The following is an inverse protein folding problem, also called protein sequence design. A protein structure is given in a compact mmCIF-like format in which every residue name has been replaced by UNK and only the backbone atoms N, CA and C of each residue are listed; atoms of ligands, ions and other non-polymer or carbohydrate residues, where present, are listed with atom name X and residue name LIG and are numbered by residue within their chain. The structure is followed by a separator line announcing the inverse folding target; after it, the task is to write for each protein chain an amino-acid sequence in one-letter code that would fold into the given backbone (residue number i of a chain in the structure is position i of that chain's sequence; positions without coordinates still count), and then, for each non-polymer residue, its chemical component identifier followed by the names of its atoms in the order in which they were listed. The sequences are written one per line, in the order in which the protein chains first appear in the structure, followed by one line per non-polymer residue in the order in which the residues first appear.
data_IF_656431377298
#
_entry.id   IF_656431377298
#
_cell.length_a   1.000
_cell.length_b   1.000
_cell.length_c   1.000
_cell.angle_alpha   90.00
_cell.angle_beta   90.00
_cell.angle_gamma   90.00
#
_symmetry.space_group_name_H-M   'P 1'
#
loop_
_entity.id
_entity.type
_entity.pdbx_description
1 polymer ?
#
# COMPACT_ATOMS: atom_id res chain seq x y z
N UNK A 1 9.08 -6.14 29.48
CA UNK A 1 9.46 -5.80 28.13
C UNK A 1 10.08 -6.70 26.97
N UNK A 2 10.11 -6.93 25.92
CA UNK A 2 10.28 -8.36 25.42
C UNK A 2 11.96 -8.41 25.10
N UNK A 3 12.33 -9.32 25.78
CA UNK A 3 13.90 -10.20 25.03
C UNK A 3 13.67 -11.11 24.31
N UNK A 4 15.02 -11.23 23.52
CA UNK A 4 15.14 -12.26 22.99
C UNK A 4 17.13 -12.05 22.51
N UNK A 5 16.99 -13.72 22.04
CA UNK A 5 18.19 -14.01 21.66
C UNK A 5 18.06 -14.06 20.27
N UNK A 6 17.12 -12.91 19.51
CA UNK A 6 16.96 -13.12 18.18
C UNK A 6 16.38 -11.02 18.58
N UNK A 7 17.04 -10.45 18.65
CA UNK A 7 16.68 -8.90 18.62
C UNK A 7 16.42 -8.26 17.79
N UNK A 8 17.37 -8.89 16.23
CA UNK A 8 16.78 -8.21 15.19
C UNK A 8 15.02 -8.46 15.16
N UNK A 9 13.93 -9.44 15.50
CA UNK A 9 12.58 -9.82 15.42
C UNK A 9 12.14 -8.91 16.66
N UNK A 10 12.50 -8.09 17.35
CA UNK A 10 11.78 -7.87 18.82
C UNK A 10 11.04 -6.49 17.92
N UNK A 11 11.38 -6.06 17.17
CA UNK A 11 9.96 -5.19 16.58
C UNK A 11 8.82 -5.42 16.42
N UNK A 12 9.20 -6.57 15.38
CA UNK A 12 7.62 -7.96 14.79
C UNK A 12 6.95 -8.42 16.10
N UNK A 13 7.79 -8.74 17.16
CA UNK A 13 7.31 -9.26 18.68
C UNK A 13 6.43 -8.21 19.42
N UNK A 14 7.21 -6.88 19.14
CA UNK A 14 6.44 -5.87 20.45
C UNK A 14 4.92 -5.56 19.22
N UNK A 15 5.16 -6.02 18.00
CA UNK A 15 3.48 -5.43 17.57
C UNK A 15 2.73 -6.71 17.09
N UNK A 16 2.83 -7.53 17.80
CA UNK A 16 2.15 -8.91 18.07
C UNK A 16 1.65 -8.53 19.19
N UNK A 17 2.31 -8.57 19.99
CA UNK A 17 2.07 -8.38 21.61
C UNK A 17 1.12 -7.31 21.77
N UNK A 18 0.81 -5.84 20.85
CA UNK A 18 0.41 -5.20 20.92
C UNK A 18 -1.13 -4.95 20.79
N UNK A 19 -1.63 -6.38 19.67
CA UNK A 19 -2.67 -6.36 19.06
C UNK A 19 -3.27 -6.67 20.22
N UNK A 20 -2.72 -7.65 21.17
CA UNK A 20 -3.59 -8.13 22.30
C UNK A 20 -4.09 -7.08 23.60
N UNK A 21 -4.02 -5.96 22.95
CA UNK A 21 -4.02 -4.70 23.86
C UNK A 21 -3.56 -4.63 25.45
N UNK A 22 -1.84 -4.39 25.54
CA UNK A 22 -1.42 -4.98 26.27
C UNK A 22 -0.97 -2.99 27.28
N UNK A 23 -2.04 -2.94 28.38
CA UNK A 23 -1.78 -1.71 29.26
C UNK A 23 -0.79 -1.97 30.25
N UNK A 24 -0.31 -3.49 30.62
CA UNK A 24 0.51 -4.22 31.33
C UNK A 24 1.50 -4.40 31.07
N UNK A 25 2.58 -4.38 31.77
CA UNK A 25 4.16 -4.29 31.46
C UNK A 25 4.03 -6.18 31.92
N UNK A 26 4.83 -6.60 30.55
CA UNK A 26 4.88 -8.08 30.96
C UNK A 26 6.44 -8.21 30.85
N UNK A 27 6.77 -9.61 31.56
CA UNK A 27 8.08 -10.02 31.37
C UNK A 27 8.26 -11.16 30.23
N UNK A 28 8.62 -10.96 29.01
CA UNK A 28 8.58 -11.77 27.93
C UNK A 28 10.00 -11.98 27.33
N UNK A 29 10.62 -13.37 27.63
CA UNK A 29 11.74 -13.95 26.89
C UNK A 29 11.28 -14.64 25.38
N UNK A 30 11.53 -14.21 24.60
CA UNK A 30 11.46 -15.37 23.19
C UNK A 30 12.56 -15.79 22.69
N UNK A 31 12.63 -17.30 22.55
CA UNK A 31 13.83 -17.67 22.11
C UNK A 31 13.23 -18.83 20.35
N UNK A 32 14.46 -18.53 19.79
CA UNK A 32 14.46 -19.20 18.96
C UNK A 32 16.22 -19.74 18.47
N UNK A 33 15.56 -21.39 17.88
CA UNK A 33 17.22 -21.71 17.69
C UNK A 33 16.25 -22.50 15.98
N UNK A 34 17.43 -22.85 15.19
CA UNK A 34 17.52 -23.80 14.48
C UNK A 34 18.40 -25.12 14.50
N UNK A 35 18.43 -26.60 14.31
CA UNK A 35 19.28 -27.50 14.18
C UNK A 35 18.61 -28.23 13.15
N UNK A 36 19.72 -28.90 12.36
CA UNK A 36 18.83 -29.85 11.24
C UNK A 36 17.41 -30.08 10.72
N UNK A 37 17.23 -28.46 9.98
CA UNK A 37 15.98 -28.36 9.83
C UNK A 37 14.83 -28.00 10.93
N UNK A 38 15.30 -27.62 12.00
CA UNK A 38 14.38 -28.53 13.42
C UNK A 38 14.67 -26.73 14.37
N UNK A 39 13.13 -26.07 13.91
CA UNK A 39 13.14 -25.05 14.47
C UNK A 39 12.61 -24.93 16.05
N UNK A 40 13.33 -24.66 17.11
CA UNK A 40 13.03 -24.80 18.58
C UNK A 40 12.76 -23.50 18.91
N UNK A 41 11.42 -22.71 19.42
CA UNK A 41 11.18 -22.39 19.80
C UNK A 41 10.34 -21.72 20.85
N UNK A 42 11.20 -21.22 22.30
CA UNK A 42 9.82 -21.21 23.43
C UNK A 42 9.79 -19.87 23.68
N UNK A 43 8.81 -19.27 24.52
CA UNK A 43 8.28 -18.29 25.14
C UNK A 43 8.54 -18.19 26.27
N UNK A 44 9.20 -17.20 27.44
CA UNK A 44 8.80 -17.24 28.96
C UNK A 44 7.93 -16.16 28.95
N UNK A 45 6.85 -16.26 29.35
CA UNK A 45 5.90 -15.04 30.02
C UNK A 45 5.33 -15.31 31.25
N UNK A 46 5.73 -14.13 31.87
CA UNK A 46 6.13 -14.12 33.69
C UNK A 46 6.30 -15.72 34.42
N UNK A 47 7.48 -16.37 34.01
CA UNK A 47 8.14 -17.49 34.30
C UNK A 47 6.60 -18.43 33.67
N UNK A 48 6.19 -18.43 32.98
CA UNK A 48 5.44 -19.76 31.94
C UNK A 48 5.72 -19.77 31.09
N UNK A 49 6.06 -21.13 30.51
CA UNK A 49 6.64 -21.65 29.25
C UNK A 49 5.75 -22.12 28.22
N UNK A 50 5.56 -21.74 27.16
CA UNK A 50 5.17 -22.09 25.92
C UNK A 50 6.03 -22.55 24.78
N UNK A 51 6.04 -23.77 24.40
CA UNK A 51 7.18 -24.35 23.22
C UNK A 51 6.22 -24.90 22.03
N UNK A 52 7.19 -24.63 20.80
CA UNK A 52 6.85 -24.67 19.68
C UNK A 52 8.24 -25.20 19.05
N UNK A 53 7.24 -26.64 18.42
CA UNK A 53 8.55 -27.29 17.54
C UNK A 53 8.05 -27.53 15.79
N UNK A 54 9.10 -26.93 15.04
CA UNK A 54 8.79 -27.06 13.30
C UNK A 54 9.33 -27.71 12.59
N UNK A 55 9.48 -28.39 11.54
CA UNK A 55 10.42 -29.11 10.54
C UNK A 55 10.24 -27.93 9.68
N UNK A 56 11.15 -27.34 8.90
CA UNK A 56 11.20 -27.05 7.39
C UNK A 56 12.26 -26.74 6.86
N UNK A 57 12.06 -27.42 5.35
CA UNK A 57 13.22 -27.41 4.39
C UNK A 57 13.35 -25.52 4.28
N UNK A 58 14.11 -25.22 3.83
CA UNK A 58 15.24 -23.92 3.30
C UNK A 58 15.64 -23.87 2.29
N UNK A 59 16.27 -23.41 1.03
CA UNK A 59 17.19 -23.09 0.30
C UNK A 59 18.46 -22.24 0.82
N UNK A 60 18.34 -21.72 1.34
CA UNK A 60 19.25 -20.36 2.02
C UNK A 60 18.89 -19.66 3.21
N UNK A 61 19.68 -18.59 3.84
CA UNK A 61 19.52 -18.34 5.19
C UNK A 61 18.71 -17.31 5.13
N UNK A 62 18.14 -16.13 3.81
CA UNK A 62 16.81 -15.51 3.61
C UNK A 62 15.72 -16.32 4.15
N UNK A 63 15.73 -17.97 3.42
CA UNK A 63 14.10 -18.26 3.81
C UNK A 63 14.24 -19.28 5.63
N UNK A 64 15.74 -19.38 5.94
CA UNK A 64 16.12 -20.10 6.96
C UNK A 64 15.29 -18.90 8.27
N UNK A 65 15.45 -17.41 7.71
CA UNK A 65 15.40 -16.55 8.38
C UNK A 65 13.95 -16.21 8.83
N UNK A 66 13.13 -16.32 7.78
CA UNK A 66 11.27 -16.21 7.30
C UNK A 66 11.10 -17.18 8.52
N UNK A 67 11.34 -18.88 8.34
CA UNK A 67 10.85 -19.62 9.19
C UNK A 67 11.18 -19.30 10.64
N UNK A 68 12.49 -18.70 10.96
CA UNK A 68 12.60 -18.44 12.64
C UNK A 68 11.84 -17.57 12.76
N UNK A 69 11.96 -16.31 12.43
CA UNK A 69 11.06 -15.09 12.53
C UNK A 69 9.60 -15.84 12.67
N UNK A 70 9.07 -16.92 12.05
CA UNK A 70 7.54 -16.93 11.83
C UNK A 70 7.13 -18.18 13.01
N UNK A 71 8.03 -18.83 13.66
CA UNK A 71 7.76 -19.84 14.13
C UNK A 71 7.86 -19.29 16.06
N UNK A 72 8.82 -18.55 15.79
CA UNK A 72 8.51 -17.74 17.08
C UNK A 72 7.81 -16.75 17.37
N UNK A 73 7.40 -15.83 16.74
CA UNK A 73 5.78 -15.68 16.22
C UNK A 73 4.68 -16.08 16.99
N UNK A 74 4.45 -17.52 15.79
CA UNK A 74 3.64 -18.33 16.55
C UNK A 74 3.82 -18.75 17.82
N UNK A 75 5.25 -18.83 18.57
CA UNK A 75 5.41 -19.41 19.61
C UNK A 75 4.79 -18.46 21.00
N UNK A 76 5.29 -17.26 20.33
CA UNK A 76 4.82 -15.89 21.26
C UNK A 76 2.88 -15.73 21.36
N UNK A 77 2.74 -15.65 19.72
CA UNK A 77 1.26 -16.36 19.97
C UNK A 77 0.45 -16.53 20.45
N UNK A 78 0.70 -17.54 20.72
CA UNK A 78 0.54 -19.05 21.80
C UNK A 78 0.45 -18.98 23.20
N UNK A 79 1.89 -18.21 23.54
CA UNK A 79 1.72 -17.26 24.95
C UNK A 79 0.92 -16.88 25.35
N UNK A 80 0.81 -15.48 24.53
CA UNK A 80 -0.03 -14.60 24.70
C UNK A 80 -1.92 -14.93 24.72
N UNK A 81 -2.00 -15.95 23.68
CA UNK A 81 -3.59 -16.42 23.40
C UNK A 81 -3.44 -16.98 24.69
N UNK A 82 -2.93 -17.67 25.04
CA UNK A 82 -2.94 -18.40 27.04
C UNK A 82 -3.21 -17.52 27.89
N UNK A 83 -2.11 -17.09 28.14
CA UNK A 83 -2.31 -15.73 28.76
C UNK A 83 -3.49 -15.01 28.87
N UNK A 84 -4.06 -14.17 27.83
CA UNK A 84 -5.40 -12.80 28.02
C UNK A 84 -6.28 -13.78 27.76
N UNK A 85 -6.39 -15.19 27.37
CA UNK A 85 -7.56 -15.67 26.77
C UNK A 85 -8.15 -14.85 25.87
N UNK A 86 -7.63 -14.59 24.52
CA UNK A 86 -7.85 -14.04 23.71
C UNK A 86 -7.81 -14.65 22.63
N UNK A 87 -8.52 -14.72 21.69
CA UNK A 87 -7.95 -15.50 19.75
C UNK A 87 -8.13 -14.65 18.96
N UNK A 88 -6.92 -13.80 18.41
CA UNK A 88 -7.00 -13.10 16.83
C UNK A 88 -7.48 -13.71 15.70
N UNK A 89 -8.54 -13.26 15.16
CA UNK A 89 -9.36 -13.80 13.94
C UNK A 89 -8.04 -13.96 12.53
N UNK A 90 -7.01 -13.73 12.91
CA UNK A 90 -6.08 -13.97 11.91
C UNK A 90 -4.70 -14.76 12.63
N UNK A 91 -4.54 -15.25 13.79
CA UNK A 91 -3.80 -16.46 14.79
C UNK A 91 -2.74 -15.48 14.46
N UNK A 92 -1.82 -16.64 14.08
CA UNK A 92 0.05 -15.93 13.87
C UNK A 92 0.12 -15.29 12.45
N UNK A 93 -0.32 -15.15 12.10
CA UNK A 93 -0.22 -14.23 10.31
C UNK A 93 -0.54 -12.65 10.78
N UNK A 94 0.36 -11.93 11.79
CA UNK A 94 0.44 -10.74 11.84
C UNK A 94 1.36 -9.92 11.02
N UNK A 95 0.90 -8.89 10.40
CA UNK A 95 2.25 -8.51 9.56
C UNK A 95 2.24 -9.30 8.35
N UNK A 96 1.84 -10.10 7.95
CA UNK A 96 1.85 -11.10 6.66
C UNK A 96 0.79 -10.50 5.79
N UNK A 97 0.99 -10.76 4.63
CA UNK A 97 -0.15 -10.32 3.15
C UNK A 97 -0.49 -11.95 3.21
N UNK A 98 -1.88 -12.05 3.97
CA UNK A 98 -2.26 -13.43 3.74
C UNK A 98 -2.60 -14.47 2.75
N UNK A 99 -3.48 -13.20 1.71
CA UNK A 99 -3.63 -13.62 0.64
C UNK A 99 -2.25 -13.84 -0.81
N UNK A 100 -1.54 -13.37 -0.40
CA UNK A 100 -0.29 -13.45 -0.99
C UNK A 100 0.78 -15.00 -0.63
N UNK A 101 0.74 -15.03 1.04
CA UNK A 101 1.17 -16.25 1.62
C UNK A 101 0.51 -17.04 0.81
N UNK A 102 -0.89 -17.00 1.03
CA UNK A 102 -1.55 -18.74 0.67
C UNK A 102 -1.17 -19.08 -0.67
N UNK A 103 -1.28 -18.22 -2.01
CA UNK A 103 -0.68 -18.51 -3.35
C UNK A 103 0.24 -18.87 -3.12
N UNK A 104 1.47 -19.38 -1.94
CA UNK A 104 2.77 -20.20 -1.89
C UNK A 104 2.72 -21.80 -1.22
N UNK A 105 1.31 -21.90 -1.06
CA UNK A 105 0.92 -23.59 -0.86
C UNK A 105 -0.13 -24.38 -1.85
N UNK A 106 0.24 -25.25 -2.08
CA UNK A 106 -1.14 -25.90 -2.76
C UNK A 106 -2.24 -26.12 -1.93
N UNK A 107 -1.97 -26.76 -0.44
CA UNK A 107 -3.19 -26.77 0.51
C UNK A 107 -3.11 -25.46 1.28
N UNK A 108 -2.85 -24.19 1.26
CA UNK A 108 -2.82 -23.42 2.28
C UNK A 108 -4.11 -23.13 3.42
N UNK A 109 -5.21 -24.10 3.07
CA UNK A 109 -6.35 -23.84 4.27
C UNK A 109 -6.07 -24.63 5.38
N UNK A 110 -5.18 -25.79 5.48
CA UNK A 110 -4.90 -26.81 6.19
C UNK A 110 -3.77 -25.91 6.58
N UNK A 111 -2.50 -25.34 5.89
CA UNK A 111 -1.19 -24.38 6.70
C UNK A 111 -1.96 -23.52 7.56
N UNK A 112 -3.01 -22.68 7.28
CA UNK A 112 -3.73 -21.54 8.16
C UNK A 112 -3.75 -22.27 9.14
N UNK A 113 -4.89 -22.96 8.72
CA UNK A 113 -5.70 -23.77 10.15
C UNK A 113 -5.22 -24.08 11.10
N UNK A 114 -3.92 -25.39 10.96
CA UNK A 114 -3.22 -25.93 12.00
C UNK A 114 -2.12 -25.24 12.40
N UNK A 115 -1.09 -24.69 11.22
CA UNK A 115 0.06 -23.92 11.79
C UNK A 115 0.00 -22.41 12.12
N UNK A 116 -1.01 -21.77 11.84
CA UNK A 116 -1.23 -20.46 11.90
C UNK A 116 -2.40 -19.69 12.77
N UNK A 117 -3.29 -21.36 12.94
CA UNK A 117 -4.47 -20.94 14.04
C UNK A 117 -5.33 -19.66 13.49
N UNK A 118 -5.43 -19.33 12.60
CA UNK A 118 -6.26 -19.01 11.95
C UNK A 118 -7.46 -19.24 11.72
N UNK A 119 -8.26 -18.13 12.19
CA UNK A 119 -10.06 -18.39 12.31
C UNK A 119 -10.41 -18.67 10.78
N UNK A 120 -11.36 -20.14 10.88
CA UNK A 120 -11.80 -20.66 9.75
C UNK A 120 -12.70 -19.68 8.62
N UNK A 121 -13.46 -18.49 9.11
CA UNK A 121 -13.78 -17.10 8.36
C UNK A 121 -12.90 -16.69 7.50
N UNK A 122 -11.62 -16.40 8.43
CA UNK A 122 -10.57 -15.27 7.69
C UNK A 122 -10.25 -16.42 6.24
N UNK A 123 -9.90 -17.97 6.37
CA UNK A 123 -9.65 -18.77 5.85
C UNK A 123 -10.38 -18.89 4.43
N UNK A 124 -11.57 -18.65 4.39
CA UNK A 124 -12.90 -18.79 3.53
C UNK A 124 -12.46 -17.02 2.98
N UNK A 125 -12.30 -16.58 3.99
CA UNK A 125 -12.47 -14.66 2.91
C UNK A 125 -10.98 -14.83 2.17
N UNK A 126 -10.07 -15.30 2.37
CA UNK A 126 -8.62 -15.62 1.66
C UNK A 126 -9.10 -16.23 0.45
N UNK A 127 -9.87 -17.22 0.38
CA UNK A 127 -10.15 -18.01 -0.69
C UNK A 127 -11.21 -17.91 -1.47
N UNK A 128 -12.10 -16.64 -1.13
CA UNK A 128 -13.26 -16.40 -1.76
C UNK A 128 -11.79 -14.65 -2.95
N UNK A 129 -10.86 -14.52 -1.87
CA UNK A 129 -10.42 -13.30 -2.72
C UNK A 129 -9.41 -14.15 -3.73
N UNK A 130 -9.03 -14.62 -3.42
CA UNK A 130 -7.97 -15.91 -4.11
C UNK A 130 -8.69 -16.63 -5.65
N UNK A 131 -10.26 -16.45 -5.26
CA UNK A 131 -11.05 -16.84 -6.58
C UNK A 131 -11.23 -16.24 -7.57
N UNK A 132 -11.73 -14.90 -6.91
CA UNK A 132 -11.98 -13.63 -7.41
C UNK A 132 -10.87 -13.13 -8.09
N UNK A 133 -9.86 -13.17 -7.73
CA UNK A 133 -8.41 -12.82 -8.42
C UNK A 133 -7.95 -13.33 -9.88
N UNK A 134 -8.29 -14.75 -9.62
CA UNK A 134 -7.76 -15.91 -10.71
C UNK A 134 -8.51 -15.80 -12.07
N UNK A 135 -9.67 -15.20 -12.09
CA UNK A 135 -10.31 -14.56 -13.18
C UNK A 135 -9.95 -13.43 -13.44
N UNK A 136 -8.48 -12.56 -12.83
CA UNK A 136 -8.26 -10.97 -13.34
C UNK A 136 -6.39 -11.89 -13.76
N UNK A 137 -6.25 -12.65 -13.58
CA UNK A 137 -4.93 -12.93 -13.57
C UNK A 137 -4.79 -13.11 -15.30
N UNK A 138 -4.17 -12.55 -15.82
CA UNK A 138 -4.03 -11.99 -17.18
C UNK A 138 -1.83 -12.53 -17.36
N UNK A 139 -1.66 -13.67 -17.77
CA UNK A 139 -0.69 -13.59 -18.23
C UNK A 139 -0.54 -12.95 -19.40
N UNK A 140 0.56 -12.03 -19.23
CA UNK A 140 1.25 -11.20 -20.34
C UNK A 140 2.37 -11.19 -20.74
N UNK A 141 3.42 -10.89 -21.53
CA UNK A 141 4.54 -10.45 -22.28
C UNK A 141 4.51 -9.20 -21.95
N UNK A 142 3.48 -8.23 -21.99
CA UNK A 142 3.68 -6.74 -21.71
C UNK A 142 4.54 -6.38 -20.23
N UNK A 143 4.59 -4.93 -20.51
CA UNK A 143 5.42 -4.22 -19.11
C UNK A 143 4.65 -3.14 -18.45
N UNK A 144 4.47 -2.97 -17.00
CA UNK A 144 3.85 -2.03 -16.49
C UNK A 144 5.11 -0.90 -16.16
N UNK A 145 4.71 0.25 -16.93
CA UNK A 145 5.72 1.46 -16.26
C UNK A 145 5.33 2.03 -15.57
N UNK A 146 6.04 2.39 -14.08
CA UNK A 146 5.66 3.40 -12.96
C UNK A 146 6.51 4.37 -13.53
N UNK A 147 6.39 6.11 -13.24
CA UNK A 147 6.98 7.14 -13.52
C UNK A 147 6.34 7.50 -12.35
N UNK A 148 7.75 7.75 -11.19
CA UNK A 148 7.41 8.50 -10.10
C UNK A 148 7.95 9.88 -10.03
N UNK A 149 6.53 11.07 -9.35
CA UNK A 149 7.41 12.33 -9.48
C UNK A 149 7.64 12.62 -8.09
N UNK A 150 8.60 12.65 -7.48
CA UNK A 150 9.11 12.77 -5.74
C UNK A 150 8.49 13.92 -5.07
N UNK A 151 7.80 14.88 -6.04
CA UNK A 151 7.49 16.38 -5.70
C UNK A 151 6.06 16.39 -5.20
N UNK A 152 5.64 17.00 -3.80
CA UNK A 152 4.12 17.25 -3.90
C UNK A 152 4.43 19.18 -3.31
N UNK A 153 3.08 20.06 -3.20
CA UNK A 153 3.11 21.06 -2.92
C UNK A 153 2.89 21.33 -1.38
N UNK A 154 2.79 20.46 -0.42
CA UNK A 154 2.32 20.35 0.87
C UNK A 154 2.84 18.67 1.06
N UNK A 155 3.57 18.47 2.91
CA UNK A 155 3.26 17.59 2.89
C UNK A 155 1.91 16.92 3.44
N UNK A 156 1.32 16.23 3.46
CA UNK A 156 0.30 15.53 4.06
C UNK A 156 0.03 14.39 5.23
N UNK A 157 -0.51 14.43 6.79
CA UNK A 157 -0.06 14.21 7.51
C UNK A 157 -0.39 12.32 7.58
N UNK A 158 -0.84 12.28 6.83
CA UNK A 158 -1.24 10.69 6.33
C UNK A 158 -0.12 9.87 5.13
N UNK A 159 0.39 10.46 4.60
CA UNK A 159 0.93 10.22 3.50
C UNK A 159 2.36 9.24 3.83
N UNK A 160 2.33 7.87 3.36
CA UNK A 160 4.01 7.47 3.59
C UNK A 160 4.44 7.33 2.27
N UNK A 161 4.41 8.11 1.19
CA UNK A 161 5.41 7.85 -0.10
C UNK A 161 6.08 8.84 -0.14
N UNK A 162 7.39 7.91 -0.12
CA UNK A 162 8.46 9.16 -0.24
C UNK A 162 8.69 10.09 -1.32
N UNK A 163 8.48 11.43 -0.56
CA UNK A 163 8.05 13.02 -1.39
C UNK A 163 8.19 14.13 -0.84
N UNK A 164 8.99 15.14 -1.25
CA UNK A 164 9.46 16.22 -0.53
C UNK A 164 8.38 17.21 -1.04
N UNK A 165 7.87 18.08 0.22
CA UNK A 165 7.24 19.04 -0.01
C UNK A 165 8.01 20.38 -0.80
N UNK A 166 7.82 21.28 -1.87
CA UNK A 166 8.75 21.80 -3.00
C UNK A 166 8.79 23.21 -2.17
N UNK A 167 10.18 23.68 -2.36
CA UNK A 167 10.70 24.65 -2.46
C UNK A 167 11.64 25.81 -3.12
N UNK A 168 11.86 26.45 -3.22
CA UNK A 168 12.50 27.34 -4.14
C UNK A 168 13.55 26.86 -4.32
N UNK A 169 14.59 25.84 -3.35
CA UNK A 169 15.40 25.00 -3.86
C UNK A 169 15.03 23.53 -4.49
N UNK A 170 14.06 23.29 -4.34
CA UNK A 170 13.71 22.14 -5.37
C UNK A 170 14.04 21.67 -6.66
N UNK A 171 15.16 20.72 -7.05
CA UNK A 171 15.57 20.20 -8.24
C UNK A 171 14.82 19.66 -9.25
N UNK A 172 13.64 20.51 -9.56
CA UNK A 172 12.53 20.08 -10.25
C UNK A 172 12.98 19.55 -11.80
N UNK A 173 13.60 20.65 -12.13
CA UNK A 173 14.30 20.49 -13.59
C UNK A 173 14.94 19.38 -13.68
N UNK A 174 16.15 19.73 -12.95
CA UNK A 174 16.95 18.90 -12.70
C UNK A 174 17.09 17.26 -12.93
N UNK A 175 15.80 16.80 -11.89
CA UNK A 175 15.20 16.15 -11.89
C UNK A 175 14.18 15.38 -12.98
N UNK A 176 13.27 16.23 -14.00
CA UNK A 176 13.21 16.04 -15.20
C UNK A 176 13.83 15.23 -16.09
N UNK A 177 15.16 16.34 -16.20
CA UNK A 177 16.61 16.02 -17.28
C UNK A 177 17.06 14.57 -16.76
N UNK A 178 17.12 14.24 -15.64
CA UNK A 178 17.64 13.02 -15.50
C UNK A 178 16.90 11.96 -15.72
N UNK A 179 15.47 12.20 -15.28
CA UNK A 179 14.01 11.33 -15.61
C UNK A 179 14.08 10.91 -17.35
N UNK A 180 13.98 12.09 -18.13
CA UNK A 180 13.81 11.84 -19.37
C UNK A 180 15.08 11.50 -20.30
N UNK A 181 16.58 11.31 -19.56
CA UNK A 181 17.89 10.66 -19.59
C UNK A 181 17.40 9.20 -19.82
N UNK A 182 16.83 8.96 -18.77
CA UNK A 182 16.84 7.35 -18.32
C UNK A 182 15.84 6.69 -18.86
N UNK A 183 14.65 7.36 -18.98
CA UNK A 183 13.73 6.87 -19.77
C UNK A 183 14.31 6.57 -21.46
N UNK A 184 14.55 7.57 -21.89
CA UNK A 184 15.60 7.34 -23.47
C UNK A 184 16.51 6.16 -23.33
N UNK A 185 16.96 6.00 -22.52
CA UNK A 185 18.06 5.36 -22.22
C UNK A 185 17.68 3.78 -22.58
N UNK A 186 16.34 3.63 -21.68
CA UNK A 186 15.54 1.90 -21.12
C UNK A 186 14.71 2.37 -22.07
N UNK A 187 14.56 2.99 -23.49
CA UNK A 187 13.80 3.01 -24.33
C UNK A 187 13.66 1.48 -24.86
N UNK A 188 14.34 0.75 -25.29
CA UNK A 188 14.42 -0.08 -26.02
C UNK A 188 14.62 -1.81 -25.34
N UNK A 189 13.91 -1.40 -23.67
CA UNK A 189 13.31 -2.33 -23.01
C UNK A 189 12.19 -2.77 -22.88
N UNK A 190 11.70 -1.76 -23.20
CA UNK A 190 9.56 -1.37 -23.03
C UNK A 190 9.20 -1.32 -24.27
N UNK A 191 9.66 -0.47 -25.20
CA UNK A 191 8.85 0.01 -26.31
C UNK A 191 7.71 -0.64 -26.78
N UNK A 192 7.92 -2.26 -26.78
CA UNK A 192 7.37 -2.79 -28.39
C UNK A 192 6.14 -3.61 -27.20
N UNK A 193 6.34 -3.78 -25.80
CA UNK A 193 6.20 -4.58 -24.54
C UNK A 193 5.12 -3.70 -23.73
N UNK A 194 4.75 -2.47 -23.60
CA UNK A 194 3.95 -1.53 -23.06
C UNK A 194 2.76 -1.89 -22.94
N UNK A 195 2.57 -2.70 -21.37
CA UNK A 195 1.18 -2.85 -21.31
C UNK A 195 0.07 -1.84 -20.50
N UNK A 196 0.94 -1.13 -19.79
CA UNK A 196 0.33 0.40 -18.89
C UNK A 196 1.01 0.90 -18.65
N UNK A 197 0.91 2.29 -18.15
CA UNK A 197 1.61 3.53 -17.90
C UNK A 197 1.26 4.46 -16.84
N UNK A 198 1.60 4.71 -15.44
CA UNK A 198 1.64 4.93 -14.02
C UNK A 198 2.48 6.23 -13.76
N UNK A 199 1.87 7.36 -14.01
CA UNK A 199 2.62 8.62 -13.53
C UNK A 199 2.46 8.85 -12.10
N UNK A 200 2.76 8.68 -10.91
CA UNK A 200 2.25 8.84 -9.86
C UNK A 200 3.42 9.16 -8.95
N UNK A 201 2.96 8.88 -7.81
CA UNK A 201 4.10 9.31 -6.30
C UNK A 201 4.07 10.16 -5.73
N UNK A 202 4.72 11.39 -5.44
CA UNK A 202 4.14 12.76 -4.87
C UNK A 202 2.50 13.16 -5.68
N UNK A 203 3.57 14.03 -6.16
CA UNK A 203 1.97 15.27 -7.40
C UNK A 203 2.62 15.20 -8.38
N UNK A 204 2.27 14.60 -9.69
CA UNK A 204 2.70 14.72 -11.09
C UNK A 204 1.83 16.30 -11.62
N UNK A 205 1.04 16.33 -11.06
CA UNK A 205 0.57 17.54 -11.41
C UNK A 205 1.36 18.84 -10.75
N UNK A 206 1.87 18.14 -10.13
CA UNK A 206 2.97 20.08 -9.57
C UNK A 206 4.00 20.33 -10.74
N UNK A 207 4.33 19.47 -11.74
CA UNK A 207 5.19 19.60 -12.82
C UNK A 207 4.42 20.78 -13.31
N UNK A 208 5.43 21.97 -13.63
CA UNK A 208 4.59 22.95 -14.86
C UNK A 208 4.11 22.42 -15.89
N UNK A 209 3.82 23.33 -17.33
CA UNK A 209 3.05 22.97 -18.60
C UNK A 209 4.50 21.94 -19.41
N UNK A 210 5.31 23.33 -19.27
CA UNK A 210 7.03 22.59 -19.91
C UNK A 210 7.31 21.47 -19.71
N UNK A 211 7.63 21.31 -18.44
CA UNK A 211 7.72 20.03 -17.33
C UNK A 211 7.33 18.46 -18.14
N UNK A 212 5.72 19.17 -17.60
CA UNK A 212 4.96 17.60 -17.82
C UNK A 212 4.92 17.50 -19.76
N UNK A 213 4.89 18.72 -20.43
CA UNK A 213 4.65 18.13 -22.07
C UNK A 213 6.44 17.44 -22.42
N UNK A 214 7.23 18.11 -21.76
CA UNK A 214 8.63 17.31 -21.87
C UNK A 214 8.51 15.89 -21.30
N UNK A 215 7.85 15.60 -20.39
CA UNK A 215 8.28 14.40 -19.83
C UNK A 215 6.90 12.99 -21.03
N UNK A 216 6.21 13.51 -21.00
CA UNK A 216 5.16 12.87 -21.57
C UNK A 216 5.42 12.48 -23.23
N UNK A 217 5.76 13.73 -24.15
CA UNK A 217 6.67 13.63 -24.86
C UNK A 217 7.71 12.55 -25.34
N UNK A 218 8.45 12.68 -23.77
CA UNK A 218 9.59 11.58 -23.98
C UNK A 218 9.20 10.14 -24.02
N UNK A 219 8.54 9.97 -22.59
CA UNK A 219 7.74 8.70 -22.46
C UNK A 219 7.16 7.86 -24.00
N UNK A 220 6.27 8.65 -25.26
CA UNK A 220 6.01 8.60 -26.67
C UNK A 220 5.50 7.09 -26.45
N UNK A 221 4.51 7.29 -25.56
CA UNK A 221 3.21 5.99 -25.25
C UNK A 221 2.47 5.95 -26.42
N UNK A 222 2.38 4.96 -27.01
CA UNK A 222 1.53 4.20 -28.17
C UNK A 222 0.44 4.55 -27.49
N UNK A 223 -0.74 4.28 -29.10
CA UNK A 223 -2.30 4.16 -28.58
C UNK A 223 -2.65 2.95 -27.89
N UNK A 224 -3.81 2.90 -27.38
CA UNK A 224 -4.34 1.85 -26.63
C UNK A 224 -3.75 1.10 -25.89
N UNK A 225 -2.84 1.85 -25.13
CA UNK A 225 -2.32 1.82 -23.72
C UNK A 225 -2.51 2.40 -22.61
N UNK A 226 -3.21 1.61 -21.23
CA UNK A 226 -3.77 2.67 -20.49
C UNK A 226 -2.82 3.25 -19.55
N UNK A 227 -2.65 4.64 -19.96
CA UNK A 227 -2.02 5.55 -19.81
C UNK A 227 -2.49 6.83 -18.64
N UNK A 228 -2.02 6.64 -17.17
CA UNK A 228 -3.01 7.13 -15.92
C UNK A 228 -1.45 7.92 -15.95
N UNK A 229 -2.14 9.34 -15.04
CA UNK A 229 -1.39 10.06 -14.05
C UNK A 229 -2.06 10.39 -13.02
N UNK A 230 -1.91 10.46 -12.26
CA UNK A 230 -2.29 11.02 -10.59
C UNK A 230 -2.03 12.70 -10.74
N UNK A 231 -3.59 13.26 -11.19
CA UNK A 231 -3.76 14.14 -10.78
C UNK A 231 -4.56 14.58 -9.29
N UNK A 232 -4.28 14.08 -8.42
CA UNK A 232 -4.22 13.70 -7.02
C UNK A 232 -4.99 15.11 -6.21
N UNK A 233 -4.17 16.26 -6.26
CA UNK A 233 -4.54 17.39 -5.87
C UNK A 233 -5.15 18.64 -6.78
N UNK A 234 -6.16 18.69 -6.74
CA UNK A 234 -6.75 20.12 -7.71
C UNK A 234 -6.38 21.47 -7.48
N UNK A 235 -6.18 20.97 -6.79
CA UNK A 235 -5.13 23.26 -6.58
C UNK A 235 -3.32 22.78 -7.38
N UNK A 236 -3.29 21.56 -8.06
CA UNK A 236 -2.41 21.73 -9.02
C UNK A 236 -2.98 21.28 -10.71
N UNK A 237 -4.10 21.46 -10.46
CA UNK A 237 -4.71 20.82 -12.22
C UNK A 237 -5.26 21.92 -12.82
N UNK A 238 -3.78 22.35 -14.16
CA UNK A 238 -5.27 23.77 -14.62
C UNK A 238 -5.71 22.97 -16.48
N UNK A 239 -6.40 23.62 -16.62
CA UNK A 239 -6.92 23.66 -18.71
C UNK A 239 -5.78 22.96 -19.43
N UNK A 240 -4.68 23.50 -19.12
CA UNK A 240 -3.62 23.65 -20.10
C UNK A 240 -3.33 22.63 -19.88
N UNK A 241 -2.51 21.97 -18.50
CA UNK A 241 -2.45 20.33 -18.47
C UNK A 241 -3.12 18.66 -18.51
N UNK A 242 -4.79 19.68 -18.76
CA UNK A 242 -5.60 18.17 -19.28
C UNK A 242 -5.39 18.31 -21.09
N UNK A 243 -5.05 19.86 -21.46
CA UNK A 243 -5.52 19.79 -22.84
C UNK A 243 -3.71 18.80 -23.08
N UNK A 244 -2.42 19.34 -22.42
CA UNK A 244 -1.44 18.67 -22.63
C UNK A 244 -1.47 16.90 -22.58
N UNK A 245 -2.43 16.44 -21.34
CA UNK A 245 -2.36 14.89 -21.22
C UNK A 245 -3.25 14.62 -21.86
N UNK A 246 -4.32 14.68 -22.61
CA UNK A 246 -5.18 14.19 -23.52
C UNK A 246 -3.97 14.45 -24.85
N UNK A 247 -3.57 15.44 -25.70
CA UNK A 247 -2.66 15.45 -26.54
C UNK A 247 -1.83 14.08 -26.37
N UNK A 248 -0.97 14.16 -25.12
CA UNK A 248 -0.63 12.39 -25.29
C UNK A 248 -0.65 11.45 -24.90
N UNK A 249 -1.91 11.32 -24.77
CA UNK A 249 -3.00 10.02 -24.79
C UNK A 249 -2.95 9.36 -23.60
N UNK A 250 -2.67 10.01 -22.51
CA UNK A 250 -3.26 9.89 -21.21
C UNK A 250 -4.99 9.73 -21.40
N UNK A 251 -5.64 8.43 -21.21
CA UNK A 251 -6.84 7.84 -21.16
C UNK A 251 -7.66 7.53 -19.32
N UNK A 252 -6.68 7.94 -18.16
CA UNK A 252 -7.03 7.87 -16.82
C UNK A 252 -6.41 8.69 -16.17
N UNK A 253 -7.02 9.50 -15.24
CA UNK A 253 -6.60 10.29 -14.57
C UNK A 253 -7.17 10.12 -13.14
N UNK A 254 -6.42 10.47 -12.07
CA UNK A 254 -6.73 10.39 -10.22
C UNK A 254 -6.88 11.93 -9.96
N UNK A 255 -8.46 11.92 -9.45
CA UNK A 255 -8.81 13.24 -8.83
C UNK A 255 -8.84 12.87 -7.33
N UNK A 256 -8.12 13.18 -6.47
CA UNK A 256 -8.37 12.50 -4.91
C UNK A 256 -8.93 13.29 -3.96
N UNK A 257 -10.03 13.55 -3.48
CA UNK A 257 -10.03 14.26 -2.69
C UNK A 257 -9.65 13.86 -0.66
N UNK A 258 -9.45 12.74 -0.76
CA UNK A 258 -9.64 11.90 0.31
C UNK A 258 -10.69 11.80 1.44
N UNK A 259 -11.28 12.93 1.09
CA UNK A 259 -12.51 12.90 2.28
C UNK A 259 -12.71 14.54 1.60
N UNK A 260 -14.10 14.59 2.10
CA UNK A 260 -15.53 15.74 1.07
C UNK A 260 -15.68 16.48 2.50
N UNK A 261 -14.72 16.50 3.62
CA UNK A 261 -14.68 17.25 4.61
C UNK A 261 -13.44 18.01 5.36
N UNK A 262 -13.99 19.47 4.89
CA UNK A 262 -12.99 20.75 4.76
C UNK A 262 -12.05 20.71 5.97
N UNK A 263 -12.84 20.27 7.18
CA UNK A 263 -12.21 20.50 8.11
C UNK A 263 -11.32 19.06 8.59
N UNK A 264 -11.25 18.25 7.62
CA UNK A 264 -10.82 17.01 8.08
C UNK A 264 -8.88 17.18 7.06
N UNK A 265 -9.86 17.66 5.48
CA UNK A 265 -8.79 18.35 4.62
C UNK A 265 -7.60 19.48 5.29
N UNK A 266 -8.20 20.22 5.86
CA UNK A 266 -7.29 20.98 6.85
C UNK A 266 -6.18 20.52 8.23
N UNK A 267 -6.95 19.54 8.48
CA UNK A 267 -6.17 18.53 9.76
C UNK A 267 -5.42 17.65 8.95
N UNK A 268 -4.86 17.50 7.97
CA UNK A 268 -4.41 16.30 7.54
C UNK A 268 -3.07 16.65 6.73
N UNK A 269 -3.62 18.43 6.93
CA UNK A 269 -2.21 18.87 5.88
C UNK A 269 -2.65 19.25 4.13
N UNK A 270 -4.06 18.97 4.25
CA UNK A 270 -4.23 19.24 2.13
C UNK A 270 -4.80 21.10 2.44
N UNK A 271 -4.43 21.63 1.55
CA UNK A 271 -4.55 22.96 1.28
C UNK A 271 -5.77 23.38 0.31
N UNK A 272 -6.25 22.32 -0.32
CA UNK A 272 -7.08 22.54 -1.27
C UNK A 272 -8.29 22.38 -0.16
N UNK A 273 -9.70 23.33 -1.37
CA UNK A 273 -11.22 22.96 -0.91
C UNK A 273 -11.81 22.46 -1.54
N UNK A 274 -13.13 21.99 -0.56
CA UNK A 274 -13.80 20.89 -1.06
C UNK A 274 -14.43 21.10 -2.54
N UNK A 275 -14.93 22.37 -2.15
CA UNK A 275 -14.97 23.11 -4.13
C UNK A 275 -14.23 23.26 -4.92
N UNK A 276 -13.08 23.16 -4.61
CA UNK A 276 -11.76 22.94 -5.65
C UNK A 276 -11.69 21.59 -6.34
N UNK A 277 -12.50 20.82 -5.43
CA UNK A 277 -12.75 19.22 -6.26
C UNK A 277 -13.41 19.43 -7.08
N UNK A 278 -14.89 19.88 -6.26
CA UNK A 278 -15.98 19.94 -7.78
C UNK A 278 -15.52 20.72 -8.68
N UNK A 279 -15.15 21.70 -8.98
CA UNK A 279 -14.37 22.82 -10.15
C UNK A 279 -13.66 21.80 -10.99
N UNK A 280 -12.00 21.03 -10.09
CA UNK A 280 -11.28 19.87 -11.18
C UNK A 280 -12.40 18.85 -11.40
N UNK A 281 -12.85 18.18 -11.05
CA UNK A 281 -13.91 17.37 -11.56
C UNK A 281 -14.54 17.42 -12.64
N UNK A 282 -15.23 19.05 -12.53
CA UNK A 282 -15.88 19.63 -13.92
C UNK A 282 -15.72 19.72 -14.80
N UNK A 283 -14.10 20.36 -14.66
CA UNK A 283 -13.17 20.58 -15.70
C UNK A 283 -12.57 19.30 -16.30
N UNK A 284 -12.63 18.08 -15.66
CA UNK A 284 -11.52 17.03 -16.00
C UNK A 284 -12.90 16.31 -17.07
N UNK A 285 -14.18 16.60 -16.36
CA UNK A 285 -15.25 15.63 -17.18
C UNK A 285 -15.51 15.89 -18.94
N UNK A 286 -14.64 17.06 -19.68
CA UNK A 286 -14.93 17.39 -20.84
C UNK A 286 -13.59 17.01 -21.53
N UNK A 287 -12.86 16.07 -21.01
CA UNK A 287 -11.83 15.15 -21.48
C UNK A 287 -12.22 13.99 -22.15
N UNK A 288 -11.78 12.98 -22.38
CA UNK A 288 -12.19 11.47 -22.54
C UNK A 288 -11.25 10.82 -21.59
N UNK A 289 -11.04 11.32 -20.24
CA UNK A 289 -10.62 10.54 -19.49
C UNK A 289 -11.43 9.42 -18.84
N UNK A 290 -11.03 8.31 -18.15
CA UNK A 290 -11.79 7.89 -17.33
C UNK A 290 -11.02 8.32 -16.01
N UNK A 291 -12.24 8.90 -15.16
CA UNK A 291 -11.50 9.52 -13.43
C UNK A 291 -11.52 8.20 -12.73
N UNK A 292 -10.51 7.85 -12.03
CA UNK A 292 -10.60 7.75 -10.39
C UNK A 292 -10.97 8.20 -9.35
N UNK A 293 -11.35 8.31 -8.17
CA UNK A 293 -11.47 9.51 -7.16
C UNK A 293 -10.95 8.11 -5.56
N UNK A 294 -9.70 8.87 -4.95
CA UNK A 294 -9.21 7.87 -3.93
C UNK A 294 -10.08 8.85 -2.65
N UNK A 295 -10.57 7.85 -1.68
CA UNK A 295 -11.39 8.42 -0.41
C UNK A 295 -10.01 7.32 0.58
N UNK A 296 -10.16 7.89 1.94
CA UNK A 296 -9.13 7.58 3.01
C UNK A 296 -10.27 7.34 4.20
N UNK A 297 -10.65 6.09 4.50
CA UNK A 297 -11.39 6.09 5.46
C UNK A 297 -10.68 6.03 6.67
N UNK A 298 -11.05 6.43 7.91
CA UNK A 298 -10.48 6.25 9.50
C UNK A 298 -9.37 7.85 9.47
N UNK A 299 -9.34 9.15 8.57
CA UNK A 299 -8.68 9.74 8.59
C UNK A 299 -8.58 10.83 10.29
N UNK A 300 -7.87 11.23 10.20
CA UNK A 300 -8.15 11.95 11.89
C UNK A 300 -9.14 12.92 11.91
N UNK A 301 -9.91 12.81 12.80
CA UNK A 301 -11.02 13.66 13.65
C UNK A 301 -12.43 13.30 12.67
N UNK A 302 -12.05 12.00 11.73
CA UNK A 302 -13.42 11.49 11.47
C UNK A 302 -14.02 10.49 12.54
N UNK A 303 -14.73 10.64 12.66
CA UNK A 303 -16.53 9.23 12.35
C UNK A 303 -17.24 8.54 11.38
N UNK A 304 -17.90 7.38 11.54
CA UNK A 304 -18.50 6.90 10.60
C UNK A 304 -19.30 7.89 9.45
N UNK A 305 -20.15 8.75 10.22
CA UNK A 305 -20.85 9.75 9.69
C UNK A 305 -20.34 10.51 8.53
N UNK A 306 -19.52 10.97 8.98
CA UNK A 306 -18.17 11.49 8.33
C UNK A 306 -17.86 11.37 6.83
N UNK A 307 -16.85 10.03 7.45
CA UNK A 307 -17.07 9.28 5.64
C UNK A 307 -17.71 8.76 5.32
N UNK A 308 -18.48 8.27 5.46
CA UNK A 308 -20.19 8.10 4.76
C UNK A 308 -20.72 8.87 3.69
N UNK A 309 -20.61 10.26 4.48
CA UNK A 309 -20.93 11.37 3.73
C UNK A 309 -19.52 12.26 2.73
N UNK A 310 -18.81 11.48 3.09
CA UNK A 310 -17.81 11.72 1.94
C UNK A 310 -17.99 10.91 0.95
N UNK A 311 -18.09 9.29 1.02
CA UNK A 311 -18.54 8.72 -0.16
C UNK A 311 -19.88 8.68 -0.73
N UNK A 312 -21.14 8.94 -0.23
CA UNK A 312 -22.21 9.82 -0.34
C UNK A 312 -22.02 10.79 -1.75
N UNK A 313 -21.47 12.16 -1.41
CA UNK A 313 -21.00 13.32 -2.04
C UNK A 313 -20.02 12.83 -3.25
N UNK A 314 -18.68 11.30 -3.15
CA UNK A 314 -18.27 11.42 -4.22
C UNK A 314 -19.17 10.57 -5.05
N UNK A 315 -20.32 9.83 -5.00
CA UNK A 315 -20.77 9.70 -5.76
C UNK A 315 -21.83 10.07 -6.80
N UNK A 316 -22.09 11.05 -6.03
CA UNK A 316 -23.04 12.49 -6.76
C UNK A 316 -21.80 13.03 -8.21
N UNK A 317 -20.86 12.57 -8.03
CA UNK A 317 -19.72 13.11 -8.96
C UNK A 317 -19.89 11.83 -10.24
N UNK A 318 -20.26 10.71 -9.88
CA UNK A 318 -20.64 9.80 -10.64
C UNK A 318 -18.96 9.43 -11.37
N UNK A 319 -18.24 9.18 -10.65
CA UNK A 319 -16.81 9.05 -11.01
C UNK A 319 -16.97 7.71 -11.69
N UNK A 320 -15.66 7.07 -12.46
CA UNK A 320 -15.83 6.06 -13.36
C UNK A 320 -15.44 5.05 -12.50
N UNK A 321 -14.36 5.44 -11.25
CA UNK A 321 -13.82 4.40 -10.06
C UNK A 321 -13.92 4.86 -8.59
N UNK A 322 -14.01 4.60 -7.78
CA UNK A 322 -13.86 4.89 -6.33
C UNK A 322 -12.91 4.06 -5.62
N UNK A 323 -11.70 4.80 -5.32
CA UNK A 323 -10.79 3.52 -4.50
C UNK A 323 -11.26 4.18 -3.09
N UNK A 324 -11.10 2.88 -2.25
CA UNK A 324 -10.88 3.37 -0.44
C UNK A 324 -9.98 2.84 -0.11
N UNK A 325 -8.83 3.66 0.11
CA UNK A 325 -8.00 3.35 1.18
C UNK A 325 -8.23 3.24 3.36
N UNK A 326 -7.74 2.27 3.46
CA UNK A 326 -7.71 2.32 4.76
C UNK A 326 -6.47 2.98 5.17
N UNK A 327 -6.83 3.94 6.36
CA UNK A 327 -5.33 4.66 7.15
C UNK A 327 -4.54 3.89 7.47
N UNK A 328 -3.42 3.73 7.25
CA UNK A 328 -2.38 2.80 8.34
C UNK A 328 -1.46 3.22 8.66
N UNK A 329 -1.19 3.80 10.27
CA UNK A 329 -0.29 4.71 10.64
C UNK A 329 0.73 4.07 11.04
#
# INVERSE_FOLDING_TARGET
MIESNLTSFIPEYNELYKMFSPRLAQDIFVFGEEKANTFYCYVLLNGEKTEVKRNASFSGEIERKRYLKRYTKLCLYKALEKHFNVKLPWGALTGIRPVKFAKSFDNFEEYFSREMEVDDNKINLVKSIIQTQNSLNVQTDKLDIYVGIPFCPSRCYYCSFVSGALNEKSPVNEYIEALCYEINQAKDLYKSRIGTVYIGGGTPAVLNEEQTEKLLKTLDIPSNVEFTVEAGRPDCVTKEKLDIYAKYGVNRICINPQTLNQKTLDLIGRKHTVEQIYSCFKLARNYPFYINMDLIAGLKGENLKDFKNSVDKTLEFKPDNVTVHTLCI
#
